data_IF_284454491228
#
_entry.id   IF_284454491228
#
_cell.length_a   1.000
_cell.length_b   1.000
_cell.length_c   1.000
_cell.angle_alpha   90.00
_cell.angle_beta   90.00
_cell.angle_gamma   90.00
#
_symmetry.space_group_name_H-M   'P 1'
#
loop_
_entity.id
_entity.type
_entity.pdbx_description
1 polymer ?
#
# COMPACT_ATOMS: atom_id res chain seq x y z
N UNK A 1 3.47 13.04 9.11
CA UNK A 1 4.68 12.32 8.20
C UNK A 1 5.15 11.25 8.21
N UNK A 2 5.19 10.62 6.96
CA UNK A 2 5.75 9.00 6.84
C UNK A 2 7.12 9.13 7.12
N UNK A 3 7.34 8.38 8.54
CA UNK A 3 8.83 7.85 8.04
C UNK A 3 9.40 6.49 7.86
N UNK A 4 9.97 6.45 6.95
CA UNK A 4 10.66 5.46 6.30
C UNK A 4 12.18 5.10 7.28
N UNK A 5 11.96 3.91 8.26
CA UNK A 5 13.27 2.39 8.44
C UNK A 5 13.19 1.26 7.68
N UNK A 6 14.79 1.31 7.60
CA UNK A 6 14.75 0.11 7.08
C UNK A 6 14.85 -0.35 5.57
N UNK A 7 14.62 0.85 4.82
CA UNK A 7 14.43 0.61 3.03
C UNK A 7 16.08 0.02 2.56
N UNK A 8 15.69 -0.85 2.04
CA UNK A 8 16.86 -1.20 0.91
C UNK A 8 16.76 -0.02 -0.14
N UNK A 9 18.49 -0.30 -0.77
CA UNK A 9 18.89 0.71 -1.81
C UNK A 9 17.67 0.37 -2.98
N UNK A 10 17.09 1.19 -3.47
CA UNK A 10 16.29 1.06 -4.88
C UNK A 10 17.14 2.31 -5.86
N UNK A 11 17.20 1.38 -6.89
CA UNK A 11 17.54 1.73 -8.00
C UNK A 11 16.48 2.97 -8.86
N UNK A 12 16.12 2.02 -9.35
CA UNK A 12 14.21 2.38 -9.52
C UNK A 12 13.00 1.88 -10.21
N UNK A 13 12.79 1.79 -8.68
CA UNK A 13 11.38 1.09 -7.95
C UNK A 13 10.34 1.55 -8.85
N UNK A 14 9.44 0.55 -8.77
CA UNK A 14 7.87 1.33 -9.51
C UNK A 14 7.40 0.75 -8.35
N UNK A 15 5.97 1.79 -7.72
CA UNK A 15 4.91 1.99 -6.90
C UNK A 15 3.56 1.48 -7.37
N UNK A 16 2.72 0.41 -7.05
CA UNK A 16 1.61 0.13 -7.20
C UNK A 16 0.78 0.18 -6.41
N UNK A 17 0.09 0.65 -6.33
CA UNK A 17 -0.74 1.15 -5.15
C UNK A 17 -2.45 0.98 -5.75
N UNK A 18 -3.09 0.51 -4.97
CA UNK A 18 -4.83 0.49 -4.70
C UNK A 18 -5.53 0.81 -3.46
N UNK A 19 -6.46 1.26 -4.14
CA UNK A 19 -7.24 1.87 -2.58
C UNK A 19 -9.12 1.33 -2.69
N UNK A 20 -9.09 0.63 -1.55
CA UNK A 20 -10.89 0.08 -1.54
C UNK A 20 -11.49 1.48 -1.94
N UNK A 21 -13.08 1.26 -2.39
CA UNK A 21 -13.94 2.19 -2.47
C UNK A 21 -14.35 2.24 -3.65
N UNK A 22 -14.38 3.74 -3.78
CA UNK A 22 -15.05 4.25 -5.01
C UNK A 22 -14.48 3.87 -6.14
N UNK A 23 -13.41 3.97 -6.73
CA UNK A 23 -11.94 3.42 -7.90
C UNK A 23 -12.06 1.51 -7.60
N UNK A 24 -12.51 0.99 -6.71
CA UNK A 24 -12.49 -0.31 -6.40
C UNK A 24 -13.79 -1.60 -6.97
N UNK A 25 -14.39 -1.03 -8.19
CA UNK A 25 -15.27 -1.86 -8.36
C UNK A 25 -14.96 -3.81 -8.36
N UNK A 26 -15.94 -4.20 -6.87
CA UNK A 26 -15.63 -5.85 -6.57
C UNK A 26 -14.50 -6.05 -5.90
N UNK A 27 -13.67 -4.87 -5.46
CA UNK A 27 -12.77 -4.83 -4.28
C UNK A 27 -11.42 -5.66 -5.77
N UNK A 28 -11.80 -5.15 -7.30
CA UNK A 28 -10.69 -5.77 -7.94
C UNK A 28 -8.85 -5.27 -7.77
N UNK A 29 -9.11 -4.00 -7.65
CA UNK A 29 -7.94 -3.51 -7.31
C UNK A 29 -7.16 -3.66 -6.28
N UNK A 30 -7.73 -3.76 -4.92
CA UNK A 30 -7.50 -3.50 -3.60
C UNK A 30 -6.76 -5.45 -3.49
N UNK A 31 -7.54 -5.88 -4.20
CA UNK A 31 -7.20 -7.65 -3.96
C UNK A 31 -5.73 -8.16 -5.00
N UNK A 32 -6.18 -7.25 -5.99
CA UNK A 32 -4.88 -7.53 -6.82
C UNK A 32 -3.26 -7.20 -6.18
N UNK A 33 -3.40 -5.45 -5.28
CA UNK A 33 -2.41 -5.49 -4.49
C UNK A 33 -1.84 -6.53 -3.20
N UNK A 34 -3.16 -6.59 -2.77
CA UNK A 34 -3.39 -7.53 -1.69
C UNK A 34 -2.88 -8.95 -1.99
N UNK A 35 -2.60 -9.41 -3.46
CA UNK A 35 -2.34 -10.78 -4.27
C UNK A 35 -0.92 -10.69 -4.25
N UNK A 36 -0.05 -9.72 -4.73
CA UNK A 36 1.30 -9.08 -4.90
C UNK A 36 2.02 -9.92 -3.39
N UNK A 37 1.47 -8.33 -2.54
CA UNK A 37 1.96 -8.52 -1.33
C UNK A 37 1.97 -10.02 -0.38
N UNK A 38 0.63 -10.62 -0.78
CA UNK A 38 0.93 -12.10 -0.10
C UNK A 38 1.90 -12.67 -0.93
N UNK A 39 1.59 -13.21 -2.61
CA UNK A 39 2.65 -14.43 -2.86
C UNK A 39 4.23 -13.66 -2.86
N UNK A 40 4.75 -12.28 -2.55
CA UNK A 40 6.31 -11.84 -3.04
C UNK A 40 6.59 -11.59 -1.27
N UNK A 41 5.51 -11.75 -0.19
CA UNK A 41 5.47 -11.52 1.00
C UNK A 41 6.54 -9.75 1.55
N UNK A 42 5.84 -9.21 0.87
CA UNK A 42 5.89 -7.53 0.85
C UNK A 42 6.42 -7.53 2.40
N UNK A 43 7.33 -6.50 2.62
CA UNK A 43 7.41 -6.04 4.38
C UNK A 43 6.73 -4.59 4.55
N UNK A 44 6.32 -4.56 5.54
CA UNK A 44 5.54 -3.31 5.99
C UNK A 44 6.43 -2.16 6.42
N UNK A 45 6.98 -1.08 6.07
CA UNK A 45 7.85 -0.23 6.70
C UNK A 45 6.71 0.61 6.83
N UNK A 46 5.90 1.34 6.53
CA UNK A 46 5.13 2.48 6.87
C UNK A 46 3.28 2.09 6.86
N UNK A 47 3.24 3.25 7.67
CA UNK A 47 1.68 3.22 7.26
C UNK A 47 1.65 4.98 7.13
N UNK A 48 0.47 5.00 6.71
CA UNK A 48 -0.64 6.33 7.36
C UNK A 48 -1.32 6.92 8.35
N UNK A 49 -1.37 7.54 9.13
CA UNK A 49 -1.98 8.06 9.86
C UNK A 49 -3.12 8.13 9.65
N UNK A 50 -4.55 7.48 10.69
CA UNK A 50 -5.59 7.80 10.10
C UNK A 50 -6.25 9.00 10.16
N UNK A 51 -6.19 9.66 11.50
CA UNK A 51 -6.62 10.47 12.29
C UNK A 51 -7.04 11.81 10.69
N UNK A 52 -5.88 11.46 10.10
CA UNK A 52 -5.36 12.90 9.32
C UNK A 52 -6.34 13.04 8.24
N UNK A 53 -6.56 11.73 7.60
CA UNK A 53 -7.48 11.12 6.30
C UNK A 53 -9.33 10.23 6.19
N UNK A 54 -9.07 9.50 7.06
CA UNK A 54 -10.32 8.99 7.43
C UNK A 54 -11.37 9.48 8.35
N UNK A 55 -13.06 9.52 7.82
CA UNK A 55 -13.93 9.91 8.65
C UNK A 55 -14.48 8.95 9.22
N UNK A 56 -14.91 8.69 10.68
CA UNK A 56 -14.81 7.23 11.62
C UNK A 56 -16.10 7.31 12.15
#
# INVERSE_FOLDING_TARGET
>A
MIELEGVPELIDPIMVAAFEGWNDAGDAASTAVAHLEQEWKGEVFAALDAEDYYDF
#
